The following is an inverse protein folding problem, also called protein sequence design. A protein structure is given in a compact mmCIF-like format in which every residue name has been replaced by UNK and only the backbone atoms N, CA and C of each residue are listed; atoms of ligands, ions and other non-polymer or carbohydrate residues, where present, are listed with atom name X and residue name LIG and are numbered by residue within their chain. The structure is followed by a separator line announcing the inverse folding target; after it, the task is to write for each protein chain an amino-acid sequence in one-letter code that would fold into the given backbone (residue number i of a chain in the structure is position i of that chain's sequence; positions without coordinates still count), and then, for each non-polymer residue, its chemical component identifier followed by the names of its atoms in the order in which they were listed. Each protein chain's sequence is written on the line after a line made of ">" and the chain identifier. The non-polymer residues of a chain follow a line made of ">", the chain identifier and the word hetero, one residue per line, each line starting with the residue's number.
data_IF_945251613627
#
_entry.id   IF_945251613627
#
_cell.length_a   1.000
_cell.length_b   1.000
_cell.length_c   1.000
_cell.angle_alpha   90.00
_cell.angle_beta   90.00
_cell.angle_gamma   90.00
#
_symmetry.space_group_name_H-M   'P 1'
#
loop_
_entity.id
_entity.type
_entity.pdbx_description
1 polymer ?
#
# COMPACT_ATOMS: atom_id res chain seq x y z
N UNK A 1 16.69 -22.23 12.94
CA UNK A 1 15.78 -21.07 13.07
C UNK A 1 15.28 -21.33 13.84
N UNK A 2 14.74 -20.58 15.18
CA UNK A 2 13.83 -20.51 15.95
C UNK A 2 12.63 -19.59 15.51
N UNK A 3 11.39 -19.79 15.29
CA UNK A 3 10.02 -19.03 15.38
C UNK A 3 9.53 -18.20 16.59
N UNK A 4 9.83 -16.95 16.55
CA UNK A 4 8.64 -16.46 17.14
C UNK A 4 7.39 -16.32 16.85
N UNK A 5 6.52 -16.59 17.87
CA UNK A 5 4.83 -16.19 17.01
C UNK A 5 4.68 -14.98 18.50
N UNK A 6 4.07 -14.14 17.81
CA UNK A 6 3.61 -13.03 18.98
C UNK A 6 2.33 -12.43 18.85
N UNK A 7 1.34 -12.84 20.21
CA UNK A 7 0.06 -12.61 19.82
C UNK A 7 -0.13 -11.44 21.30
N UNK A 8 -0.25 -9.81 21.31
CA UNK A 8 -1.15 -9.07 21.89
C UNK A 8 -2.48 -9.83 22.13
N UNK A 9 -2.51 -10.20 23.65
CA UNK A 9 -4.12 -10.07 23.87
C UNK A 9 -4.87 -8.95 25.11
N UNK A 10 -6.44 -8.88 24.38
CA UNK A 10 -7.04 -8.22 25.89
C UNK A 10 -7.97 -8.89 26.04
N UNK A 11 -8.08 -10.27 25.15
CA UNK A 11 -9.30 -11.36 25.27
C UNK A 11 -8.69 -12.62 25.27
N UNK A 12 -8.45 -13.40 25.88
CA UNK A 12 -8.31 -14.71 25.77
C UNK A 12 -9.11 -15.88 25.64
N UNK A 13 -9.82 -15.35 25.10
CA UNK A 13 -11.28 -16.42 24.43
C UNK A 13 -11.16 -17.60 23.89
N UNK A 14 -10.47 -17.20 22.80
CA UNK A 14 -9.77 -18.02 21.26
C UNK A 14 -8.66 -18.65 21.46
N UNK A 15 -7.76 -18.43 22.96
CA UNK A 15 -6.32 -18.70 22.99
C UNK A 15 -5.96 -20.29 23.15
N UNK A 16 -6.95 -21.00 23.77
CA UNK A 16 -6.99 -22.22 23.52
C UNK A 16 -7.43 -22.67 22.04
N UNK A 17 -7.91 -22.31 21.33
CA UNK A 17 -7.83 -22.27 19.83
C UNK A 17 -6.43 -22.38 19.17
N UNK A 18 -6.15 -21.45 18.92
CA UNK A 18 -5.13 -20.60 18.64
C UNK A 18 -3.70 -21.71 19.47
N UNK A 19 -3.74 -21.77 20.65
CA UNK A 19 -2.79 -22.78 20.95
C UNK A 19 -2.88 -24.23 20.46
N UNK A 20 -3.80 -24.56 20.15
CA UNK A 20 -3.97 -26.15 19.23
C UNK A 20 -3.90 -25.94 18.30
N UNK A 21 -4.05 -24.92 17.47
CA UNK A 21 -3.33 -24.78 15.83
C UNK A 21 -1.87 -24.81 16.14
N UNK A 22 -0.93 -24.16 17.28
CA UNK A 22 0.38 -24.26 17.49
C UNK A 22 1.13 -25.48 17.59
N UNK A 23 0.19 -26.16 18.78
CA UNK A 23 0.18 -27.95 18.97
C UNK A 23 0.62 -28.58 17.69
N UNK A 24 -0.41 -28.38 16.88
CA UNK A 24 -0.37 -28.95 15.53
C UNK A 24 0.88 -29.01 14.86
N UNK A 25 1.39 -27.70 14.73
CA UNK A 25 2.58 -27.35 13.53
C UNK A 25 3.30 -28.19 13.35
N UNK A 26 4.03 -28.85 12.15
CA UNK A 26 4.80 -29.56 11.88
C UNK A 26 6.16 -29.35 11.89
N UNK A 27 6.28 -28.17 12.58
CA UNK A 27 8.01 -27.64 12.42
C UNK A 27 7.76 -27.51 14.18
N UNK A 28 8.94 -27.86 14.99
CA UNK A 28 8.66 -28.31 16.69
C UNK A 28 9.47 -27.11 17.04
N UNK A 29 10.46 -26.22 16.44
CA UNK A 29 11.60 -25.23 17.15
C UNK A 29 10.55 -23.52 16.81
N UNK A 30 9.59 -23.47 17.73
CA UNK A 30 9.02 -21.99 18.34
C UNK A 30 8.82 -21.96 19.30
N UNK A 31 8.65 -20.30 19.85
CA UNK A 31 8.18 -20.13 21.01
C UNK A 31 6.83 -19.27 20.72
N UNK A 32 6.07 -18.85 21.49
CA UNK A 32 4.96 -18.42 21.77
C UNK A 32 5.21 -17.38 22.21
N UNK A 33 5.26 -15.99 22.19
CA UNK A 33 4.97 -15.06 22.84
C UNK A 33 3.72 -14.11 23.30
N UNK A 34 3.21 -14.28 24.69
CA UNK A 34 1.84 -13.53 24.51
C UNK A 34 1.70 -12.56 25.37
N UNK A 35 1.61 -11.40 24.65
CA UNK A 35 1.29 -10.08 26.01
C UNK A 35 0.51 -9.84 26.40
N UNK A 36 0.10 -9.52 27.32
CA UNK A 36 -1.21 -9.97 28.26
C UNK A 36 -1.81 -8.30 28.91
N UNK A 37 -2.72 -8.03 28.57
CA UNK A 37 -3.23 -6.71 28.47
C UNK A 37 -4.26 -6.42 29.58
N UNK A 38 -4.98 -7.47 29.96
CA UNK A 38 -6.60 -8.04 30.45
C UNK A 38 -6.12 -8.23 31.92
N UNK A 39 -7.42 -8.04 32.73
CA UNK A 39 -7.39 -9.00 34.13
C UNK A 39 -8.36 -10.33 34.16
N UNK A 40 -8.30 -10.63 32.89
CA UNK A 40 -8.86 -12.41 32.33
C UNK A 40 -7.51 -13.38 32.48
N UNK A 41 -8.06 -14.18 33.21
CA UNK A 41 -6.66 -15.37 33.09
C UNK A 41 -6.83 -16.16 31.76
N UNK A 42 -5.13 -16.24 31.76
CA UNK A 42 -4.88 -17.31 30.44
C UNK A 42 -4.92 -18.66 31.06
N UNK A 43 -5.45 -19.48 30.35
CA UNK A 43 -5.58 -21.42 30.92
C UNK A 43 -4.36 -21.61 31.14
N UNK A 44 -4.69 -22.43 31.87
CA UNK A 44 -3.31 -22.87 32.70
C UNK A 44 -2.08 -24.00 31.78
N UNK A 45 -3.59 -24.61 31.01
CA UNK A 45 -3.09 -25.65 29.65
C UNK A 45 -1.85 -25.28 28.83
N UNK A 46 -2.20 -23.50 28.59
CA UNK A 46 -1.01 -22.61 27.64
C UNK A 46 0.01 -22.83 28.47
N UNK A 47 0.17 -22.30 29.75
CA UNK A 47 1.18 -21.61 30.44
C UNK A 47 1.82 -22.56 30.71
N UNK A 48 1.73 -23.38 30.83
CA UNK A 48 1.74 -25.01 31.37
C UNK A 48 3.04 -25.54 29.89
N UNK A 49 2.79 -25.33 28.79
CA UNK A 49 4.04 -25.42 27.98
C UNK A 49 4.98 -25.01 28.14
N UNK A 50 6.26 -25.42 27.83
CA UNK A 50 7.83 -24.97 27.70
C UNK A 50 7.95 -23.78 27.03
N UNK A 51 7.41 -23.56 25.28
CA UNK A 51 7.79 -22.94 24.68
C UNK A 51 6.62 -21.78 24.54
N UNK A 52 5.96 -21.50 25.50
CA UNK A 52 5.26 -20.72 25.76
C UNK A 52 5.60 -19.68 27.06
N UNK A 53 5.41 -18.25 26.51
CA UNK A 53 5.76 -17.05 27.21
C UNK A 53 4.89 -16.01 27.06
N UNK A 54 4.59 -15.75 28.76
CA UNK A 54 3.74 -14.90 28.62
C UNK A 54 3.73 -13.76 29.46
N UNK A 55 3.86 -12.83 29.36
CA UNK A 55 3.98 -11.48 29.60
C UNK A 55 2.92 -10.45 30.05
N UNK A 56 2.84 -9.83 31.30
CA UNK A 56 1.43 -9.24 31.64
C UNK A 56 2.15 -7.68 31.74
N UNK A 57 1.12 -7.08 30.99
CA UNK A 57 1.40 -5.47 31.24
C UNK A 57 0.21 -4.94 31.78
N UNK A 58 0.64 -3.40 32.50
CA UNK A 58 -0.93 -2.73 33.20
C UNK A 58 -2.08 -2.57 32.15
N UNK A 59 -3.34 -2.60 31.90
CA UNK A 59 -4.19 -2.19 31.08
C UNK A 59 -4.17 -0.35 30.80
N UNK A 60 -3.66 -0.09 29.82
CA UNK A 60 -3.13 1.27 29.55
C UNK A 60 -4.29 1.51 28.45
N UNK A 61 -5.55 2.27 28.70
CA UNK A 61 -6.56 2.36 27.71
C UNK A 61 -5.85 3.17 26.53
N UNK A 62 -5.09 4.03 26.47
CA UNK A 62 -4.41 4.88 25.56
C UNK A 62 -3.64 4.18 24.93
N UNK A 63 -3.32 3.22 25.36
CA UNK A 63 -1.95 2.45 24.68
C UNK A 63 -2.56 2.21 23.14
N UNK A 64 -1.76 2.72 21.97
CA UNK A 64 -2.23 2.08 20.92
C UNK A 64 -1.55 0.46 20.57
N UNK A 65 -2.28 -0.28 19.59
CA UNK A 65 -1.82 -1.71 19.12
C UNK A 65 -0.67 -1.71 18.62
N UNK A 66 -0.16 -0.02 18.13
CA UNK A 66 1.30 -0.79 17.61
C UNK A 66 2.19 -0.31 18.56
N UNK A 67 2.31 0.30 20.01
CA UNK A 67 3.03 -0.24 20.85
C UNK A 67 3.19 -0.76 21.70
N UNK A 68 1.97 -1.80 21.83
CA UNK A 68 1.68 -3.18 22.40
C UNK A 68 2.49 -3.94 21.50
N UNK A 69 1.82 -4.36 20.33
CA UNK A 69 2.90 -5.13 18.97
C UNK A 69 4.80 -5.03 19.08
N UNK A 70 4.77 -3.80 19.29
CA UNK A 70 6.22 -3.26 19.41
C UNK A 70 7.21 -4.37 20.99
N UNK A 71 6.02 -3.74 21.70
CA UNK A 71 6.66 -4.26 23.07
C UNK A 71 7.08 -5.84 22.93
N UNK A 72 5.71 -6.31 22.67
CA UNK A 72 5.73 -7.68 22.61
C UNK A 72 6.93 -8.70 21.58
N UNK A 73 6.95 -7.84 20.33
CA UNK A 73 8.09 -8.09 19.08
C UNK A 73 9.78 -8.13 20.29
N UNK A 74 10.09 -6.38 20.79
CA UNK A 74 10.97 -6.95 22.05
C UNK A 74 11.47 -8.14 22.95
N UNK A 75 10.48 -8.57 22.95
CA UNK A 75 10.21 -9.94 23.88
C UNK A 75 10.56 -11.20 22.95
N UNK A 76 10.57 -11.02 21.52
CA UNK A 76 10.75 -12.14 20.64
C UNK A 76 12.26 -12.99 21.12
N UNK A 77 12.87 -14.27 20.61
CA UNK A 77 14.06 -14.28 20.69
C UNK A 77 14.15 -15.28 19.51
N UNK A 78 13.25 -15.50 18.60
CA UNK A 78 13.72 -16.53 17.34
C UNK A 78 14.16 -14.97 15.87
N UNK A 79 14.42 -15.50 15.28
CA UNK A 79 15.34 -15.62 14.06
C UNK A 79 13.87 -14.77 12.86
N UNK A 80 12.93 -15.46 12.98
CA UNK A 80 11.75 -15.34 12.68
C UNK A 80 10.48 -15.01 13.19
N UNK A 81 9.91 -13.77 13.60
CA UNK A 81 8.63 -12.70 14.01
C UNK A 81 7.56 -13.38 13.15
N UNK A 82 6.40 -13.77 14.02
CA UNK A 82 4.99 -13.76 13.07
C UNK A 82 3.95 -13.49 13.73
N UNK A 83 3.60 -12.77 13.16
CA UNK A 83 2.04 -11.95 13.46
C UNK A 83 0.85 -13.31 13.61
N UNK A 84 0.21 -13.28 14.77
CA UNK A 84 -0.27 -13.64 15.29
C UNK A 84 -1.34 -13.54 16.32
N UNK A 85 -2.71 -13.00 15.93
CA UNK A 85 -3.96 -12.19 16.68
C UNK A 85 -4.40 -13.39 17.45
N UNK A 86 -5.28 -13.24 19.01
CA UNK A 86 -5.52 -14.13 19.74
C UNK A 86 -6.77 -14.80 19.43
N UNK A 87 -7.63 -14.58 18.26
CA UNK A 87 -9.04 -15.21 17.53
C UNK A 87 -8.97 -16.30 16.53
N UNK A 88 -7.11 -16.23 15.98
CA UNK A 88 -7.30 -16.85 14.88
C UNK A 88 -6.62 -18.27 14.54
N UNK A 89 -6.38 -18.88 13.49
CA UNK A 89 -5.82 -20.10 13.32
C UNK A 89 -4.90 -20.21 11.88
N UNK A 90 -3.85 -20.98 12.77
CA UNK A 90 -2.19 -21.28 11.64
C UNK A 90 -2.81 -22.56 10.87
N UNK A 91 -2.65 -22.99 9.77
CA UNK A 91 -2.22 -24.19 9.11
C UNK A 91 -1.26 -25.22 9.79
N UNK A 92 -1.83 -26.37 10.00
CA UNK A 92 -0.42 -26.96 10.38
C UNK A 92 0.67 -26.70 10.19
N UNK A 93 0.98 -26.46 8.40
CA UNK A 93 2.60 -26.33 8.20
C UNK A 93 2.80 -24.87 7.92
N UNK A 94 2.15 -23.84 8.06
CA UNK A 94 2.35 -22.27 8.47
C UNK A 94 3.81 -22.25 9.19
N UNK A 95 4.16 -22.76 10.03
CA UNK A 95 5.65 -22.93 10.43
C UNK A 95 7.12 -22.92 9.51
N UNK A 96 6.69 -24.33 8.75
CA UNK A 96 7.52 -25.37 7.95
C UNK A 96 8.18 -24.63 6.82
N UNK A 97 6.30 -23.93 6.47
CA UNK A 97 6.86 -23.29 4.83
C UNK A 97 7.04 -22.22 5.27
N UNK A 98 6.75 -21.06 6.01
CA UNK A 98 7.70 -19.91 6.87
C UNK A 98 9.17 -20.34 6.33
N UNK A 99 9.59 -20.78 7.03
CA UNK A 99 11.26 -21.48 7.11
C UNK A 99 11.67 -21.95 6.05
N UNK A 100 10.86 -22.67 5.35
CA UNK A 100 11.50 -23.35 3.89
C UNK A 100 11.56 -22.30 3.37
N UNK A 101 10.88 -21.24 2.99
CA UNK A 101 10.53 -20.05 2.37
C UNK A 101 11.61 -18.96 2.50
N UNK A 102 11.94 -19.20 3.74
CA UNK A 102 12.71 -17.60 4.10
C UNK A 102 14.68 -18.90 3.52
N UNK A 103 14.44 -19.92 4.19
CA UNK A 103 15.86 -20.29 3.93
C UNK A 103 16.02 -20.35 2.21
N UNK A 104 14.96 -21.01 1.10
CA UNK A 104 15.29 -21.04 -0.21
C UNK A 104 15.02 -19.58 -1.06
N UNK A 105 14.75 -18.69 -0.82
CA UNK A 105 14.54 -17.61 -0.87
C UNK A 105 15.08 -16.10 -0.59
N UNK A 106 15.76 -15.99 0.35
CA UNK A 106 16.07 -15.09 1.20
C UNK A 106 14.98 -13.98 2.00
N UNK A 107 14.00 -14.42 1.88
CA UNK A 107 12.83 -13.25 2.37
C UNK A 107 12.94 -12.67 3.33
N UNK A 108 12.92 -11.44 3.18
CA UNK A 108 12.79 -10.96 4.72
C UNK A 108 11.63 -10.41 4.93
N UNK A 109 10.30 -10.33 4.20
CA UNK A 109 8.84 -10.41 4.67
C UNK A 109 8.03 -11.45 4.07
N UNK A 110 7.59 -12.32 4.95
CA UNK A 110 6.60 -13.25 3.34
C UNK A 110 5.48 -13.35 4.51
N UNK A 111 4.11 -13.52 3.51
CA UNK A 111 2.66 -13.17 3.34
C UNK A 111 2.11 -14.47 2.82
N UNK A 112 1.00 -14.49 2.75
CA UNK A 112 0.20 -16.34 2.49
C UNK A 112 -1.26 -15.74 1.57
N UNK A 113 -1.58 -16.45 1.29
CA UNK A 113 -3.08 -16.78 1.15
C UNK A 113 -3.94 -17.06 2.13
N UNK A 114 -4.80 -16.73 2.52
CA UNK A 114 -5.46 -16.78 3.79
C UNK A 114 -6.97 -17.00 3.54
N UNK A 115 -8.24 -17.20 4.71
CA UNK A 115 -9.26 -17.12 4.90
C UNK A 115 -9.84 -15.79 5.98
N UNK A 116 -11.08 -15.85 5.16
CA UNK A 116 -11.93 -15.13 6.50
C UNK A 116 -13.32 -15.75 7.03
N UNK A 117 -13.37 -16.56 8.01
CA UNK A 117 -14.20 -17.08 8.43
C UNK A 117 -15.28 -16.91 9.67
N UNK A 118 -16.37 -17.33 9.94
CA UNK A 118 -17.37 -16.68 10.67
C UNK A 118 -17.80 -18.14 11.58
N UNK A 119 -18.08 -17.99 12.93
CA UNK A 119 -18.68 -18.86 13.76
C UNK A 119 -19.51 -20.14 12.25
N UNK A 120 -20.58 -19.63 11.79
CA UNK A 120 -21.27 -20.23 11.06
C UNK A 120 -20.69 -21.06 10.19
N UNK A 121 -19.85 -21.14 10.01
CA UNK A 121 -18.76 -21.51 8.48
C UNK A 121 -18.64 -20.79 7.18
N UNK A 122 -19.69 -20.08 7.24
CA UNK A 122 -19.52 -18.95 6.67
C UNK A 122 -18.06 -17.96 6.19
N UNK A 123 -17.78 -17.57 4.76
CA UNK A 123 -16.36 -17.20 4.39
C UNK A 123 -16.87 -15.13 3.95
N UNK A 124 -16.13 -14.58 4.72
CA UNK A 124 -16.13 -13.30 3.83
C UNK A 124 -15.13 -13.38 2.38
N UNK A 125 -15.75 -12.43 1.67
CA UNK A 125 -14.94 -12.80 0.35
C UNK A 125 -14.82 -11.16 -0.15
N UNK A 126 -13.82 -10.77 -0.76
CA UNK A 126 -13.40 -9.67 -1.05
C UNK A 126 -14.30 -9.10 -2.47
N UNK A 127 -14.57 -8.46 -2.65
CA UNK A 127 -15.18 -7.82 -3.72
C UNK A 127 -14.04 -8.03 -5.39
N UNK A 128 -14.39 -9.17 -6.48
CA UNK A 128 -13.05 -8.91 -7.66
C UNK A 128 -13.10 -7.97 -8.63
N UNK A 129 -14.10 -6.93 -8.23
CA UNK A 129 -13.86 -5.37 -9.22
C UNK A 129 -12.83 -5.09 -8.67
N UNK A 130 -11.91 -5.28 -7.04
CA UNK A 130 -10.47 -4.67 -6.51
C UNK A 130 -9.45 -5.18 -7.32
N UNK A 131 -9.81 -6.61 -8.08
CA UNK A 131 -8.89 -7.95 -8.31
C UNK A 131 -8.69 -8.97 -7.34
N UNK A 132 -8.95 -8.88 -6.46
CA UNK A 132 -9.54 -9.93 -5.54
C UNK A 132 -9.80 -11.53 -6.00
N UNK A 133 -8.91 -12.12 -5.93
CA UNK A 133 -9.40 -13.82 -6.05
C UNK A 133 -9.62 -14.92 -5.08
N UNK A 134 -10.65 -15.36 -5.63
CA UNK A 134 -10.80 -16.87 -4.28
C UNK A 134 -11.23 -17.91 -4.76
N UNK A 135 -10.57 -18.71 -4.21
CA UNK A 135 -10.94 -20.42 -4.68
C UNK A 135 -11.57 -21.43 -3.50
N UNK A 136 -11.68 -22.71 -3.52
CA UNK A 136 -12.24 -23.51 -3.01
C UNK A 136 -10.77 -23.70 -1.79
N UNK A 137 -11.06 -23.68 -0.48
CA UNK A 137 -10.07 -24.14 0.20
C UNK A 137 -10.83 -25.44 1.21
N UNK A 138 -9.73 -26.30 1.50
CA UNK A 138 -10.20 -27.47 2.52
C UNK A 138 -9.63 -27.60 3.81
N UNK A 139 -9.88 -27.44 4.92
CA UNK A 139 -8.81 -27.54 6.22
C UNK A 139 -10.08 -28.52 7.43
N UNK A 140 -9.40 -29.29 7.77
CA UNK A 140 -9.97 -30.11 8.90
C UNK A 140 -11.26 -30.94 8.91
N UNK A 141 -11.65 -30.95 7.64
CA UNK A 141 -12.92 -31.49 7.19
C UNK A 141 -13.86 -30.78 6.76
N UNK A 142 -13.81 -29.65 6.76
CA UNK A 142 -14.21 -28.11 6.45
C UNK A 142 -14.25 -27.17 5.42
N UNK A 143 -14.99 -27.18 4.88
CA UNK A 143 -14.92 -26.41 3.51
C UNK A 143 -14.68 -24.72 3.89
N UNK A 144 -13.70 -24.45 3.05
CA UNK A 144 -13.72 -22.63 2.99
C UNK A 144 -13.67 -22.18 1.54
N UNK A 145 -13.81 -20.79 1.72
CA UNK A 145 -13.32 -20.17 0.52
C UNK A 145 -12.23 -19.17 0.73
N UNK A 146 -11.01 -19.73 -0.10
CA UNK A 146 -9.78 -18.70 0.39
C UNK A 146 -9.66 -17.29 -0.04
N UNK A 147 -9.11 -16.62 -0.18
CA UNK A 147 -8.51 -15.22 -0.43
C UNK A 147 -7.03 -14.94 -0.99
N UNK A 148 -6.81 -15.22 -2.62
CA UNK A 148 -5.22 -15.00 -2.76
C UNK A 148 -4.60 -13.43 -2.58
N UNK A 149 -3.83 -13.44 -2.29
CA UNK A 149 -3.07 -12.20 -1.74
C UNK A 149 -2.60 -11.22 -2.88
N UNK A 150 -1.86 -9.82 -2.64
CA UNK A 150 -1.13 -9.21 -3.49
C UNK A 150 -0.17 -9.20 -3.21
N UNK A 151 0.51 -8.77 -4.65
CA UNK A 151 1.88 -8.52 -4.46
C UNK A 151 2.73 -7.11 -3.98
N UNK A 152 3.60 -6.82 -3.34
CA UNK A 152 3.18 -5.93 -2.68
C UNK A 152 3.90 -4.46 -4.22
N UNK A 153 3.19 -3.68 -4.76
CA UNK A 153 3.34 -2.64 -5.82
C UNK A 153 2.67 -1.57 -5.15
N UNK A 154 2.99 -0.45 -6.16
CA UNK A 154 2.94 0.63 -5.97
C UNK A 154 1.29 1.11 -5.93
N UNK A 155 0.98 0.44 -7.04
CA UNK A 155 -1.06 0.19 -6.90
C UNK A 155 -1.67 -0.44 -5.58
N UNK A 156 -1.29 -1.68 -5.58
CA UNK A 156 -1.43 -2.40 -4.39
C UNK A 156 -1.69 -1.89 -2.82
N UNK A 157 -0.21 -1.55 -3.09
CA UNK A 157 0.19 -0.62 -1.77
C UNK A 157 -0.80 0.58 -1.55
N UNK A 158 -1.21 1.51 -2.35
CA UNK A 158 -1.79 2.79 -2.47
C UNK A 158 -3.47 2.81 -2.87
N UNK A 159 -3.71 1.47 -3.43
CA UNK A 159 -5.30 1.05 -3.52
C UNK A 159 -6.28 0.36 -3.15
N UNK A 160 -5.46 -0.94 -2.27
CA UNK A 160 -6.05 -2.19 -1.77
C UNK A 160 -6.03 -1.73 -0.29
N UNK A 161 -7.21 -2.45 0.37
CA UNK A 161 -7.14 -2.36 1.50
C UNK A 161 -6.88 -3.53 1.85
N UNK A 162 -5.74 -3.13 2.78
CA UNK A 162 -5.35 -4.22 3.74
C UNK A 162 -4.11 -5.70 2.46
N UNK A 163 -3.80 -4.92 1.84
CA UNK A 163 -2.76 -6.37 0.55
C UNK A 163 -1.19 -5.50 1.39
N UNK A 164 -0.31 -6.24 1.54
CA UNK A 164 -0.80 -7.75 1.56
C UNK A 164 -1.28 -8.37 3.43
N UNK A 165 -2.04 -9.14 3.19
CA UNK A 165 -2.72 -9.56 4.41
C UNK A 165 -1.94 -10.38 4.98
N UNK A 166 -2.63 -11.60 5.70
CA UNK A 166 -2.44 -12.17 6.55
C UNK A 166 -1.62 -13.88 5.94
N UNK A 167 -0.68 -14.67 6.27
CA UNK A 167 0.44 -14.49 7.03
C UNK A 167 1.00 -13.55 7.34
N UNK A 168 1.77 -12.86 7.88
CA UNK A 168 2.69 -11.85 8.07
C UNK A 168 3.85 -12.23 9.14
N UNK A 169 4.93 -12.48 8.17
CA UNK A 169 6.23 -13.27 8.89
C UNK A 169 7.50 -11.94 8.11
N UNK A 170 8.42 -11.46 9.82
CA UNK A 170 9.13 -10.61 8.94
C UNK A 170 10.70 -11.45 9.92
N UNK A 171 11.52 -11.72 9.33
CA UNK A 171 12.77 -11.91 9.71
C UNK A 171 12.96 -10.90 10.69
N UNK A 172 13.81 -11.25 11.94
CA UNK A 172 13.88 -10.24 13.06
C UNK A 172 14.47 -9.02 12.10
N UNK A 173 15.71 -9.55 11.49
CA UNK A 173 16.34 -8.13 10.42
C UNK A 173 15.84 -7.36 9.50
N UNK A 174 14.65 -7.97 8.90
CA UNK A 174 13.84 -6.90 8.28
C UNK A 174 13.16 -6.15 9.52
N UNK A 175 12.18 -6.71 10.13
CA UNK A 175 11.75 -6.06 11.05
C UNK A 175 12.44 -4.70 12.15
N UNK A 176 13.69 -5.00 12.34
CA UNK A 176 14.52 -4.17 13.07
C UNK A 176 15.36 -2.75 11.91
N UNK A 177 15.13 -3.19 10.48
CA UNK A 177 15.57 -2.24 9.47
C UNK A 177 14.00 -1.82 8.87
N UNK A 178 12.65 -1.96 9.06
CA UNK A 178 11.59 -1.37 8.73
C UNK A 178 11.51 -0.27 9.99
N UNK A 179 12.55 -0.50 11.95
CA UNK A 179 11.87 0.42 12.34
C UNK A 179 10.87 -0.18 13.76
N UNK A 180 10.46 -1.78 13.25
CA UNK A 180 9.58 -2.58 13.74
C UNK A 180 7.80 -1.30 13.65
N UNK A 181 6.73 -1.84 14.64
CA UNK A 181 5.66 -1.33 15.20
C UNK A 181 5.68 0.41 14.95
N UNK A 182 4.96 1.02 15.19
CA UNK A 182 4.74 2.62 15.19
C UNK A 182 3.76 3.13 16.66
N UNK A 183 4.48 3.17 17.73
CA UNK A 183 4.08 3.05 18.59
C UNK A 183 2.93 4.51 18.89
N UNK A 184 2.75 5.61 18.11
CA UNK A 184 2.08 6.08 17.65
C UNK A 184 0.40 6.09 17.11
N UNK A 185 0.93 4.52 16.41
CA UNK A 185 -0.72 4.14 15.78
C UNK A 185 -1.36 3.62 16.52
N UNK A 186 -2.91 3.72 16.59
CA UNK A 186 -4.07 2.94 17.66
C UNK A 186 -4.63 1.90 17.01
N UNK A 187 -4.36 1.53 15.58
CA UNK A 187 -4.94 0.96 14.60
C UNK A 187 -3.93 1.63 13.02
N UNK A 188 -4.41 0.19 12.24
CA UNK A 188 -3.14 0.24 11.02
C UNK A 188 -2.27 0.66 10.74
N UNK A 189 -1.14 0.17 12.48
CA UNK A 189 -0.46 -0.13 12.61
C UNK A 189 0.80 -1.33 11.70
N UNK A 190 -0.16 -2.12 11.49
CA UNK A 190 0.34 -3.41 10.54
C UNK A 190 0.45 -3.11 9.20
N UNK A 191 -0.49 -2.58 8.73
CA UNK A 191 -0.47 -1.61 7.22
C UNK A 191 0.67 -1.16 7.66
N UNK A 192 0.56 0.07 7.98
CA UNK A 192 1.92 1.06 8.08
C UNK A 192 3.58 0.52 7.87
N UNK A 193 3.41 -0.71 8.98
CA UNK A 193 4.94 -1.41 8.87
C UNK A 193 5.10 -2.17 7.55
N UNK A 194 4.12 -2.39 7.28
CA UNK A 194 4.10 -2.67 5.60
C UNK A 194 4.74 -2.32 4.83
N UNK A 195 4.00 -1.07 4.68
CA UNK A 195 4.42 -0.29 3.96
C UNK A 195 6.40 0.09 3.96
N UNK A 196 6.54 0.61 5.52
CA UNK A 196 7.93 1.19 5.56
C UNK A 196 8.69 -0.37 5.53
N UNK A 197 8.44 -1.86 5.89
CA UNK A 197 9.12 -2.77 5.33
C UNK A 197 9.47 -2.62 3.45
N UNK A 198 8.47 -2.46 2.52
CA UNK A 198 8.69 -2.48 1.35
C UNK A 198 9.44 -1.13 1.11
N UNK A 199 9.83 -0.09 1.96
CA UNK A 199 10.59 1.22 1.85
C UNK A 199 11.63 0.56 2.09
N UNK A 200 12.10 0.26 3.53
CA UNK A 200 12.93 -0.36 3.35
C UNK A 200 13.64 -1.46 2.72
N UNK A 201 13.63 -1.51 1.51
CA UNK A 201 13.59 -2.44 0.20
C UNK A 201 13.97 -3.94 0.77
N UNK A 202 12.97 -4.43 1.80
CA UNK A 202 13.06 -5.70 1.97
C UNK A 202 12.39 -6.58 1.13
N UNK A 203 12.92 -7.65 1.14
CA UNK A 203 12.73 -8.16 0.02
C UNK A 203 11.30 -9.45 0.36
N UNK A 204 10.28 -9.13 -0.22
CA UNK A 204 8.81 -9.67 0.10
C UNK A 204 9.21 -10.78 -0.75
N UNK A 205 8.11 -12.21 -0.17
CA UNK A 205 7.82 -13.21 -1.14
C UNK A 205 6.05 -13.65 -0.76
N UNK A 206 5.85 -13.75 -1.75
CA UNK A 206 4.04 -14.13 -1.59
C UNK A 206 4.16 -16.25 -1.56
N UNK A 207 3.47 -16.39 -0.75
CA UNK A 207 3.42 -17.78 -0.59
C UNK A 207 2.14 -18.33 -0.79
N UNK A 208 1.42 -18.79 -1.98
CA UNK A 208 0.48 -18.89 -3.15
C UNK A 208 -0.23 -20.10 -2.43
N UNK A 209 -0.42 -20.25 -0.86
CA UNK A 209 -1.13 -21.16 -0.22
C UNK A 209 -1.71 -20.50 1.21
N UNK A 210 -2.87 -21.00 1.52
CA UNK A 210 -3.62 -20.40 2.98
C UNK A 210 -2.45 -21.40 3.99
N UNK A 211 -1.90 -20.15 4.62
CA UNK A 211 -1.67 -20.61 5.95
C UNK A 211 -2.10 -19.83 7.32
N UNK A 212 -3.38 -18.76 6.89
CA UNK A 212 -3.93 -18.28 8.17
C UNK A 212 -5.35 -18.47 7.38
N UNK A 213 -6.42 -18.33 8.58
CA UNK A 213 -7.30 -18.29 8.73
C UNK A 213 -7.97 -17.39 10.16
N UNK A 214 -8.75 -16.27 8.96
CA UNK A 214 -9.00 -15.23 9.68
C UNK A 214 -10.32 -15.20 10.38
N UNK A 215 -10.66 -14.81 12.12
CA UNK A 215 -11.69 -15.15 12.37
C UNK A 215 -12.72 -13.28 12.28
N UNK A 216 -13.62 -14.05 11.82
CA UNK A 216 -14.65 -12.66 11.72
C UNK A 216 -15.69 -13.04 12.85
N UNK A 217 -15.77 -12.15 14.10
CA UNK A 217 -17.11 -12.11 15.29
C UNK A 217 -17.13 -10.66 15.20
N UNK A 218 -18.40 -10.46 15.79
CA UNK A 218 -19.21 -9.33 16.56
C UNK A 218 -18.36 -7.95 16.96
N UNK A 219 -17.28 -8.47 17.75
CA UNK A 219 -15.87 -7.77 18.06
C UNK A 219 -15.08 -7.06 17.32
N UNK A 220 -14.64 -8.02 16.04
CA UNK A 220 -13.60 -7.58 15.22
C UNK A 220 -14.33 -5.61 14.55
N UNK A 221 -12.91 -5.41 14.30
CA UNK A 221 -12.95 -3.90 14.12
C UNK A 221 -14.17 -3.54 12.78
N UNK A 222 -14.68 -4.56 12.34
CA UNK A 222 -15.44 -4.09 11.06
C UNK A 222 -17.19 -3.22 11.52
N UNK A 223 -17.28 -2.42 12.45
CA UNK A 223 -18.13 -1.54 13.22
C UNK A 223 -17.16 -0.30 13.07
N UNK A 224 -15.97 -0.33 12.65
CA UNK A 224 -14.65 1.06 12.60
C UNK A 224 -14.07 1.06 11.40
N UNK A 225 -15.14 0.22 10.26
CA UNK A 225 -14.10 0.14 8.96
C UNK A 225 -14.14 1.68 8.28
N UNK A 226 -14.80 2.72 8.50
CA UNK A 226 -14.46 4.28 7.90
C UNK A 226 -13.30 4.73 8.45
N UNK A 227 -13.48 4.34 9.83
CA UNK A 227 -12.03 5.47 10.47
C UNK A 227 -10.97 4.25 10.33
N UNK A 228 -10.49 3.18 10.25
CA UNK A 228 -9.59 2.30 9.23
C UNK A 228 -9.17 2.45 8.17
N UNK A 229 -10.23 2.83 7.55
CA UNK A 229 -10.00 3.32 5.90
C UNK A 229 -9.66 4.74 5.81
N UNK A 230 -10.13 5.37 6.54
CA UNK A 230 -9.49 6.87 6.69
C UNK A 230 -8.28 6.88 6.87
N UNK A 231 -7.82 5.98 7.92
CA UNK A 231 -6.10 6.36 8.74
C UNK A 231 -5.14 5.26 7.84
N UNK A 232 -5.61 4.20 6.74
CA UNK A 232 -5.10 3.23 6.04
C UNK A 232 -4.65 4.67 4.58
N UNK A 233 -5.99 5.40 4.32
CA UNK A 233 -6.13 5.98 3.37
C UNK A 233 -4.72 7.44 3.54
N UNK A 234 -4.43 7.80 4.75
CA UNK A 234 -3.70 8.60 5.43
C UNK A 234 -2.23 8.01 5.04
N UNK A 235 -1.68 6.77 5.79
CA UNK A 235 -1.07 6.36 5.83
C UNK A 235 -0.26 6.22 4.17
N UNK A 236 -1.36 5.95 3.34
CA UNK A 236 -1.20 5.56 1.53
C UNK A 236 -0.69 7.07 1.17
N UNK A 237 -1.60 7.62 1.59
CA UNK A 237 -1.16 9.33 1.05
C UNK A 237 0.32 9.51 1.49
N UNK A 238 0.52 9.40 2.27
CA UNK A 238 2.26 10.01 3.35
C UNK A 238 2.88 9.25 2.52
N UNK A 239 3.03 7.81 1.86
CA UNK A 239 4.04 7.28 1.47
C UNK A 239 4.21 7.19 0.14
N UNK A 240 2.95 7.75 -0.77
CA UNK A 240 3.18 7.11 -2.05
C UNK A 240 3.92 7.38 -3.21
N UNK A 241 4.69 9.07 -2.73
CA UNK A 241 5.55 8.90 -3.65
C UNK A 241 6.99 8.35 -3.26
N UNK A 242 7.08 8.18 -2.15
CA UNK A 242 8.60 7.24 -1.68
C UNK A 242 8.08 6.00 -2.28
N UNK A 243 7.01 5.62 -2.20
CA UNK A 243 6.90 3.95 -2.54
C UNK A 243 7.03 3.94 -4.45
N UNK A 244 6.53 4.88 -4.87
CA UNK A 244 6.29 5.69 -6.96
C UNK A 244 7.82 5.58 -6.87
N UNK A 245 8.81 6.22 -5.69
CA UNK A 245 10.20 6.14 -6.31
C UNK A 245 10.98 5.30 -6.31
N UNK A 246 10.64 4.36 -5.27
CA UNK A 246 11.50 3.15 -4.84
C UNK A 246 11.01 2.07 -5.87
N UNK A 247 10.31 2.08 -6.57
CA UNK A 247 9.62 1.22 -7.80
C UNK A 247 10.20 1.60 -8.95
N UNK A 248 10.13 3.08 -9.31
CA UNK A 248 11.11 2.74 -10.45
C UNK A 248 12.39 2.91 -10.26
N UNK A 249 12.86 3.12 -9.05
CA UNK A 249 14.45 2.80 -8.77
C UNK A 249 14.64 0.79 -9.40
N UNK A 250 14.05 0.31 -8.58
CA UNK A 250 13.45 -1.16 -8.46
C UNK A 250 13.73 -1.60 -10.09
N UNK A 251 12.63 -1.06 -10.84
CA UNK A 251 12.50 -1.36 -11.81
C UNK A 251 13.28 -0.48 -13.56
N UNK A 252 14.93 0.05 -12.85
CA UNK A 252 15.43 1.12 -13.88
C UNK A 252 14.40 1.75 -14.60
N UNK A 253 13.31 1.91 -14.26
CA UNK A 253 12.74 3.29 -14.77
C UNK A 253 13.09 5.09 -14.43
N UNK A 254 13.23 5.29 -15.42
CA UNK A 254 13.55 7.05 -15.26
C UNK A 254 12.42 7.43 -14.92
N UNK A 255 12.63 9.03 -13.83
CA UNK A 255 11.41 9.81 -13.51
C UNK A 255 12.20 10.99 -14.22
N UNK A 256 11.16 11.82 -15.47
CA UNK A 256 11.51 13.16 -15.68
C UNK A 256 10.47 14.18 -15.19
N UNK A 257 10.77 15.21 -15.18
CA UNK A 257 10.35 16.67 -14.77
C UNK A 257 10.13 17.79 -16.12
N UNK A 258 8.98 17.69 -16.43
CA UNK A 258 8.36 18.81 -17.57
C UNK A 258 8.21 20.12 -17.04
N UNK A 259 9.28 21.08 -17.46
CA UNK A 259 9.18 22.43 -17.64
C UNK A 259 10.12 22.91 -16.16
N UNK A 260 11.15 21.56 -15.72
CA UNK A 260 11.70 21.42 -14.51
C UNK A 260 12.96 22.44 -15.15
N UNK A 261 13.13 23.51 -15.24
CA UNK A 261 14.61 24.34 -15.49
C UNK A 261 15.25 24.50 -13.92
N UNK A 262 14.70 25.21 -12.99
CA UNK A 262 15.04 25.45 -11.56
C UNK A 262 13.80 24.76 -10.41
N UNK A 263 14.66 23.97 -10.01
CA UNK A 263 13.78 23.50 -9.07
C UNK A 263 13.37 21.81 -8.97
N UNK A 264 13.76 21.18 -10.46
CA UNK A 264 13.96 19.83 -10.22
C UNK A 264 14.08 18.94 -9.42
N UNK A 265 13.25 17.88 -8.67
CA UNK A 265 13.84 17.46 -7.56
C UNK A 265 14.95 15.85 -8.50
N UNK A 266 15.51 16.12 -6.93
CA UNK A 266 16.52 15.31 -7.38
C UNK A 266 16.51 13.47 -7.63
N UNK A 267 16.84 13.61 -8.51
CA UNK A 267 16.46 12.02 -9.15
C UNK A 267 15.41 11.94 -10.35
N UNK A 268 14.96 12.57 -10.12
CA UNK A 268 14.44 13.57 -11.95
C UNK A 268 15.63 14.17 -12.55
N UNK A 269 15.19 13.90 -14.37
CA UNK A 269 16.03 14.15 -15.65
C UNK A 269 15.01 15.52 -15.84
N UNK A 270 15.45 16.77 -15.93
CA UNK A 270 14.41 18.06 -16.29
C UNK A 270 14.58 18.08 -17.61
N UNK A 271 13.49 18.24 -18.18
CA UNK A 271 13.15 18.68 -19.73
C UNK A 271 12.92 20.03 -20.11
N UNK A 272 13.15 21.05 -20.21
CA UNK A 272 12.95 22.10 -21.10
C UNK A 272 13.25 22.51 -22.17
N UNK A 273 12.94 24.08 -21.92
CA UNK A 273 13.86 24.84 -24.08
C UNK A 273 14.81 24.92 -24.06
N UNK A 274 15.03 25.37 -22.45
CA UNK A 274 16.54 26.11 -21.65
C UNK A 274 16.78 25.70 -20.54
N UNK A 275 18.31 25.87 -20.47
CA UNK A 275 18.56 25.33 -18.65
C UNK A 275 18.00 24.28 -18.20
N UNK A 276 18.14 22.69 -19.17
CA UNK A 276 17.43 21.57 -18.48
C UNK A 276 18.35 20.74 -18.77
N UNK A 277 18.47 19.68 -17.65
CA UNK A 277 19.01 18.14 -18.15
C UNK A 277 19.29 18.03 -19.81
N UNK A 278 17.69 17.88 -20.56
CA UNK A 278 17.18 17.91 -22.04
C UNK A 278 16.54 19.29 -22.16
N UNK A 279 17.55 19.54 -22.69
CA UNK A 279 16.87 20.88 -23.92
C UNK A 279 16.10 20.37 -25.02
N UNK A 280 14.93 21.15 -24.77
CA UNK A 280 13.66 20.02 -25.98
C UNK A 280 12.30 20.74 -26.39
N UNK A 281 11.79 21.16 -27.02
CA UNK A 281 10.76 21.45 -27.32
C UNK A 281 9.65 20.13 -27.39
N UNK A 282 8.95 20.25 -26.24
CA UNK A 282 8.25 19.50 -25.67
C UNK A 282 7.10 19.78 -26.82
N UNK A 283 6.34 20.51 -26.62
CA UNK A 283 4.80 20.61 -27.47
C UNK A 283 5.27 21.06 -28.68
N UNK A 284 6.23 21.18 -29.70
CA UNK A 284 6.56 20.70 -30.66
C UNK A 284 7.10 19.59 -31.36
N UNK A 285 7.92 18.94 -30.65
CA UNK A 285 8.45 17.81 -30.83
C UNK A 285 7.99 16.52 -30.00
N UNK A 286 7.22 16.41 -29.07
CA UNK A 286 6.92 15.62 -28.33
C UNK A 286 8.10 15.04 -26.74
N UNK A 287 7.79 14.49 -26.12
CA UNK A 287 8.64 13.54 -25.37
C UNK A 287 9.72 12.69 -25.95
N UNK A 288 11.05 13.16 -25.60
CA UNK A 288 12.50 12.24 -26.06
C UNK A 288 12.35 11.27 -25.62
N UNK A 289 11.72 10.50 -24.99
CA UNK A 289 11.52 8.85 -24.69
C UNK A 289 10.90 8.26 -25.46
N UNK A 290 11.24 6.64 -25.13
CA UNK A 290 10.76 5.35 -25.90
C UNK A 290 9.14 5.52 -25.41
N UNK A 291 8.44 4.80 -25.71
CA UNK A 291 7.38 4.18 -25.32
C UNK A 291 7.19 2.97 -24.21
N UNK A 292 6.79 3.43 -23.15
CA UNK A 292 6.61 2.66 -21.55
C UNK A 292 8.26 2.71 -21.50
N UNK A 293 8.58 3.74 -20.85
CA UNK A 293 10.18 3.49 -20.94
C UNK A 293 10.37 4.37 -19.64
N UNK A 294 9.40 5.36 -18.69
CA UNK A 294 9.34 6.12 -17.87
C UNK A 294 8.67 5.82 -16.93
N UNK A 295 9.05 6.12 -15.31
CA UNK A 295 8.42 5.71 -14.63
C UNK A 295 7.64 6.66 -13.81
N UNK A 296 7.58 8.10 -13.85
CA UNK A 296 6.93 8.89 -13.48
C UNK A 296 7.50 10.36 -14.60
N UNK A 297 6.72 10.71 -14.71
CA UNK A 297 6.57 12.16 -15.47
C UNK A 297 6.04 13.16 -14.40
N UNK A 298 6.63 14.06 -13.77
CA UNK A 298 6.29 15.60 -13.16
C UNK A 298 5.94 16.47 -14.24
N UNK A 299 4.88 16.76 -13.43
CA UNK A 299 4.22 18.07 -14.70
C UNK A 299 3.49 19.32 -13.87
N UNK A 300 5.29 20.08 -12.74
CA UNK A 300 4.25 21.33 -11.72
C UNK A 300 4.39 22.69 -12.80
N UNK A 301 3.40 23.27 -12.77
CA UNK A 301 3.58 24.60 -13.29
C UNK A 301 3.79 24.49 -14.80
N UNK A 302 3.60 23.68 -15.54
CA UNK A 302 3.60 23.17 -16.83
C UNK A 302 2.57 22.96 -18.04
N UNK A 303 1.89 22.11 -17.34
CA UNK A 303 0.81 21.76 -18.34
C UNK A 303 0.12 23.37 -18.85
N UNK A 304 -0.07 24.49 -18.13
CA UNK A 304 -0.87 25.87 -18.52
C UNK A 304 -0.12 26.32 -19.19
N UNK A 305 1.24 26.36 -19.01
CA UNK A 305 1.31 26.83 -20.73
C UNK A 305 1.83 26.28 -21.76
N UNK A 306 1.07 24.96 -21.77
CA UNK A 306 0.40 24.13 -23.12
C UNK A 306 -0.52 24.56 -24.12
N UNK A 307 -0.28 25.20 -25.38
CA UNK A 307 -1.12 26.10 -25.74
C UNK A 307 -2.72 24.86 -25.85
N UNK A 308 -3.89 25.83 -25.57
CA UNK A 308 -5.06 25.20 -25.19
C UNK A 308 -5.80 24.32 -26.37
N UNK A 309 -6.45 23.16 -26.53
CA UNK A 309 -6.87 22.35 -27.46
C UNK A 309 -6.30 21.16 -28.01
N UNK A 310 -6.01 20.83 -29.41
CA UNK A 310 -5.39 19.67 -29.97
C UNK A 310 -3.91 19.57 -29.01
N UNK A 311 -2.74 20.39 -29.09
CA UNK A 311 -1.68 20.69 -27.85
C UNK A 311 -1.68 20.06 -26.71
N UNK A 312 -2.39 20.89 -26.07
CA UNK A 312 -2.83 19.29 -24.32
C UNK A 312 -3.12 18.60 -24.98
N UNK A 313 -3.76 18.01 -25.75
CA UNK A 313 -4.37 16.37 -25.74
C UNK A 313 -3.21 15.79 -26.01
N UNK A 314 -2.00 16.08 -27.14
CA UNK A 314 -1.20 15.43 -27.54
C UNK A 314 -0.46 15.25 -26.34
N UNK A 315 0.11 16.59 -25.85
CA UNK A 315 0.82 16.33 -24.52
C UNK A 315 0.31 15.76 -23.83
N UNK A 316 -1.10 15.27 -23.90
CA UNK A 316 -1.42 14.23 -22.28
C UNK A 316 -1.43 12.61 -23.15
N UNK A 317 -1.59 12.52 -24.20
CA UNK A 317 -1.23 11.30 -25.31
C UNK A 317 0.34 11.24 -25.02
N UNK A 318 1.27 11.72 -25.46
CA UNK A 318 2.59 11.91 -25.09
C UNK A 318 2.94 11.12 -23.40
N UNK A 319 2.65 12.15 -22.87
CA UNK A 319 3.04 11.58 -21.49
C UNK A 319 2.07 10.27 -21.35
N UNK A 320 1.12 10.08 -21.67
CA UNK A 320 1.03 8.20 -21.20
C UNK A 320 1.70 7.06 -22.43
N UNK A 321 1.94 7.92 -23.37
CA UNK A 321 2.98 7.05 -24.25
C UNK A 321 4.29 6.58 -23.73
N UNK A 322 4.94 7.62 -23.06
CA UNK A 322 6.11 7.52 -22.70
C UNK A 322 5.98 6.56 -21.31
N UNK A 323 5.05 6.65 -20.64
CA UNK A 323 5.06 6.11 -18.97
C UNK A 323 4.88 4.45 -19.24
N UNK A 324 5.85 4.00 -18.21
CA UNK A 324 5.33 2.40 -18.14
C UNK A 324 4.19 2.06 -18.16
N UNK A 325 3.99 1.15 -18.15
CA UNK A 325 2.66 0.26 -17.72
C UNK A 325 2.57 0.78 -16.10
N UNK A 326 1.57 0.96 -15.47
CA UNK A 326 1.66 1.85 -14.01
C UNK A 326 2.43 2.89 -13.85
N UNK A 327 3.15 3.00 -14.62
CA UNK A 327 3.63 4.69 -14.51
C UNK A 327 2.88 5.55 -14.37
N UNK A 328 3.20 6.95 -13.71
CA UNK A 328 2.72 8.37 -12.87
C UNK A 328 3.01 8.84 -13.84
N UNK A 329 1.95 9.82 -14.02
CA UNK A 329 2.04 11.13 -13.82
C UNK A 329 1.72 12.23 -12.57
N UNK A 330 2.06 12.60 -12.08
CA UNK A 330 2.09 13.47 -10.80
C UNK A 330 2.18 15.08 -11.39
N UNK A 331 0.97 15.59 -11.44
CA UNK A 331 1.15 17.03 -11.62
C UNK A 331 0.39 17.83 -10.96
N UNK A 332 0.96 19.48 -10.87
CA UNK A 332 0.73 20.43 -10.35
C UNK A 332 0.06 21.17 -11.12
N UNK A 333 -1.22 22.22 -11.09
CA UNK A 333 -1.13 23.74 -12.01
C UNK A 333 -1.91 24.44 -11.60
N UNK A 334 -2.07 25.61 -11.66
CA UNK A 334 -2.87 26.95 -11.32
C UNK A 334 -4.79 26.65 -11.45
N UNK A 335 -5.29 26.05 -10.46
CA UNK A 335 -6.97 26.17 -11.09
C UNK A 335 -7.49 27.12 -11.04
N UNK A 336 -8.74 27.13 -11.81
CA UNK A 336 -9.53 28.13 -12.43
C UNK A 336 -10.05 28.18 -11.60
N UNK A 337 -10.50 27.54 -10.09
CA UNK A 337 -11.29 27.58 -8.91
C UNK A 337 -10.24 29.00 -7.92
N UNK A 338 -9.15 29.21 -8.35
CA UNK A 338 -8.29 30.17 -8.13
C UNK A 338 -7.59 31.55 -8.62
N UNK A 339 -7.56 32.85 -8.35
CA UNK A 339 -6.50 33.44 -8.99
C UNK A 339 -5.42 33.48 -9.68
N UNK A 340 -4.64 32.26 -9.32
CA UNK A 340 -3.01 31.74 -10.55
C UNK A 340 -3.09 31.07 -11.54
N UNK A 341 -4.71 30.96 -11.83
CA UNK A 341 -5.29 30.47 -13.18
C UNK A 341 -4.91 31.66 -14.92
N UNK A 342 -4.98 32.76 -14.29
CA UNK A 342 -5.35 34.04 -14.86
C UNK A 342 -4.85 35.25 -14.71
N UNK A 343 -3.57 35.31 -14.12
CA UNK A 343 -2.61 36.06 -13.42
C UNK A 343 -1.41 36.62 -14.17
N UNK A 344 -0.59 34.87 -14.76
CA UNK A 344 -0.07 35.01 -15.74
C UNK A 344 -0.37 35.29 -17.09
N UNK A 345 0.32 36.14 -17.55
CA UNK A 345 0.31 36.19 -18.83
C UNK A 345 0.75 34.80 -19.87
N UNK A 346 0.80 34.42 -19.65
CA UNK A 346 1.91 32.93 -19.94
C UNK A 346 1.11 31.82 -20.07
N UNK A 347 0.07 31.92 -18.90
CA UNK A 347 -0.90 31.28 -19.49
C UNK A 347 -2.13 30.50 -20.29
N UNK A 348 -1.86 29.98 -20.68
CA UNK A 348 -2.56 29.70 -22.27
C UNK A 348 -3.46 28.54 -22.00
N UNK A 349 -3.90 27.25 -20.94
CA UNK A 349 -4.65 26.44 -21.02
C UNK A 349 -4.66 26.46 -19.52
N UNK A 350 -6.19 26.29 -19.46
CA UNK A 350 -6.98 26.64 -17.86
C UNK A 350 -7.23 25.02 -17.26
N UNK A 351 -7.02 24.71 -16.08
CA UNK A 351 -7.42 23.82 -15.59
C UNK A 351 -8.07 23.43 -14.48
N UNK A 352 -9.04 22.53 -14.13
CA UNK A 352 -9.34 22.64 -12.40
C UNK A 352 -9.62 20.76 -12.39
N UNK A 353 -10.36 20.72 -11.38
CA UNK A 353 -10.31 18.79 -11.30
C UNK A 353 -11.37 18.14 -12.40
N UNK A 354 -12.18 18.74 -13.04
CA UNK A 354 -12.67 18.12 -13.95
C UNK A 354 -11.65 18.36 -15.17
N UNK A 355 -11.00 18.97 -15.54
CA UNK A 355 -10.23 18.86 -16.60
C UNK A 355 -9.65 17.45 -16.66
N UNK A 356 -9.18 16.59 -15.54
CA UNK A 356 -8.50 15.78 -15.38
C UNK A 356 -9.41 14.60 -15.51
N UNK A 357 -10.74 15.16 -15.66
CA UNK A 357 -11.92 13.62 -16.03
C UNK A 357 -11.80 13.43 -17.76
N UNK A 358 -11.41 14.34 -18.35
CA UNK A 358 -11.37 13.86 -19.69
C UNK A 358 -10.21 12.87 -19.79
N UNK A 359 -9.37 12.85 -19.34
CA UNK A 359 -8.27 11.53 -19.79
C UNK A 359 -8.20 10.44 -18.60
N UNK A 360 -9.21 10.78 -17.86
CA UNK A 360 -9.72 9.20 -16.59
C UNK A 360 -10.48 8.83 -16.35
N UNK A 361 -11.88 9.28 -17.28
CA UNK A 361 -13.07 8.57 -17.38
C UNK A 361 -13.71 8.76 -18.59
N UNK A 362 -13.91 7.31 -19.02
CA UNK A 362 -14.81 7.23 -20.39
C UNK A 362 -15.78 7.83 -20.79
N UNK A 363 -16.74 8.42 -19.59
CA UNK A 363 -17.88 9.08 -19.94
C UNK A 363 -17.60 10.66 -20.50
N UNK A 364 -16.71 11.13 -19.97
CA UNK A 364 -15.72 12.52 -20.62
C UNK A 364 -15.26 12.17 -21.61
N UNK A 365 -14.13 10.94 -21.70
CA UNK A 365 -13.24 10.98 -23.07
C UNK A 365 -13.77 10.94 -24.32
N UNK A 366 -15.34 10.06 -24.05
CA UNK A 366 -16.12 9.66 -25.66
C UNK A 366 -16.60 11.11 -26.54
N UNK A 367 -16.52 12.26 -25.64
CA UNK A 367 -16.95 13.73 -26.33
C UNK A 367 -15.10 14.00 -27.02
N UNK A 368 -14.26 13.82 -26.69
CA UNK A 368 -13.13 14.18 -27.46
C UNK A 368 -12.28 13.11 -27.95
N UNK A 369 -12.41 12.28 -28.82
CA UNK A 369 -11.95 11.26 -30.12
C UNK A 369 -10.47 11.14 -30.18
N UNK A 370 -9.89 12.31 -30.15
CA UNK A 370 -8.49 12.94 -30.01
C UNK A 370 -8.05 12.14 -28.86
N UNK A 371 -8.63 12.20 -27.44
CA UNK A 371 -7.96 11.95 -26.12
C UNK A 371 -7.36 10.05 -26.72
N UNK A 372 -6.28 9.86 -26.38
CA UNK A 372 -6.15 8.05 -26.48
C UNK A 372 -5.36 8.07 -25.63
N UNK A 373 -5.42 8.47 -24.35
CA UNK A 373 -4.49 7.98 -23.25
C UNK A 373 -5.58 7.55 -22.23
N UNK A 374 -5.13 6.93 -21.45
CA UNK A 374 -5.91 5.93 -20.34
C UNK A 374 -5.75 5.84 -19.30
N UNK A 375 -5.91 6.87 -18.27
CA UNK A 375 -5.05 7.08 -16.75
C UNK A 375 -6.56 6.78 -16.16
N UNK A 376 -5.82 6.02 -14.89
CA UNK A 376 -6.97 5.97 -13.61
C UNK A 376 -6.30 6.84 -13.03
N UNK A 377 -7.15 7.74 -12.32
CA UNK A 377 -6.98 8.70 -11.58
C UNK A 377 -6.94 7.89 -10.07
N UNK A 378 -5.67 8.15 -9.04
CA UNK A 378 -5.48 7.82 -7.76
C UNK A 378 -6.35 8.97 -7.11
N UNK A 379 -5.63 10.39 -7.43
CA UNK A 379 -6.43 11.36 -6.64
C UNK A 379 -6.27 12.71 -7.35
N UNK A 380 -7.54 13.42 -7.09
CA UNK A 380 -7.62 15.06 -8.05
C UNK A 380 -7.96 15.64 -6.78
N UNK A 381 -7.34 16.40 -6.28
CA UNK A 381 -7.65 17.44 -5.19
C UNK A 381 -6.65 18.82 -5.58
N UNK A 382 -7.50 20.44 -4.54
CA UNK A 382 -7.24 21.41 -5.04
C UNK A 382 -6.45 21.95 -3.56
N UNK A 383 -5.72 22.40 -3.50
CA UNK A 383 -5.01 22.83 -2.05
C UNK A 383 -3.76 24.12 -2.45
N UNK A 384 -3.86 24.98 -1.24
CA UNK A 384 -2.82 26.00 -1.53
C UNK A 384 -1.61 25.15 -1.25
N UNK A 385 -0.43 25.62 -2.04
CA UNK A 385 0.86 25.05 -2.05
C UNK A 385 1.81 25.49 -0.50
N UNK A 386 1.33 26.64 -0.05
CA UNK A 386 1.95 27.42 1.31
C UNK A 386 0.76 28.50 1.67
N UNK A 387 0.84 28.91 2.78
CA UNK A 387 -0.02 29.72 3.33
C UNK A 387 -0.07 31.07 2.53
N UNK A 388 1.21 31.70 1.64
CA UNK A 388 1.53 32.56 0.99
C UNK A 388 0.72 32.76 -0.07
N UNK A 389 0.46 31.37 -0.79
CA UNK A 389 -0.86 31.04 -2.21
C UNK A 389 -1.93 31.14 -0.96
N UNK A 390 -2.32 30.92 -0.16
CA UNK A 390 -4.05 30.97 0.22
C UNK A 390 -3.70 32.53 0.65
N UNK A 391 -2.98 33.16 1.37
CA UNK A 391 -3.21 34.64 1.39
C UNK A 391 -3.94 35.11 -0.03
N UNK A 392 -3.25 34.94 -1.04
CA UNK A 392 -3.00 35.27 -2.24
C UNK A 392 -3.89 34.30 -3.23
N UNK A 393 -4.95 33.68 -2.34
CA UNK A 393 -6.22 32.63 -3.28
C UNK A 393 -5.31 32.18 -4.54
N UNK A 394 -4.19 31.66 -4.79
CA UNK A 394 -3.89 31.47 -5.60
C UNK A 394 -4.09 29.64 -5.24
N UNK A 395 -4.79 29.23 -5.49
CA UNK A 395 -5.76 28.19 -5.79
C UNK A 395 -4.67 26.66 -6.61
N UNK A 396 -4.09 25.90 -6.49
CA UNK A 396 -3.61 24.59 -7.49
C UNK A 396 -4.79 23.86 -7.17
N UNK A 397 -4.90 23.05 -8.33
CA UNK A 397 -5.17 21.56 -8.83
C UNK A 397 -3.84 20.62 -9.36
N UNK A 398 -3.99 19.64 -8.43
CA UNK A 398 -3.09 18.49 -8.11
C UNK A 398 -4.34 17.56 -9.03
N UNK A 399 -3.16 16.15 -9.53
CA UNK A 399 -3.77 15.45 -9.79
C UNK A 399 -2.79 14.05 -10.30
N UNK A 400 -2.63 12.78 -9.27
CA UNK A 400 -1.54 11.78 -9.56
C UNK A 400 -2.46 10.89 -10.66
N UNK A 401 -2.26 10.35 -11.45
CA UNK A 401 -2.84 9.82 -12.47
C UNK A 401 -1.92 8.50 -13.54
N UNK A 402 -2.44 7.48 -12.80
CA UNK A 402 -1.83 6.23 -13.39
C UNK A 402 -2.24 5.47 -14.78
N UNK A 403 -1.29 5.47 -15.44
CA UNK A 403 -1.19 4.49 -17.13
C UNK A 403 -1.62 3.41 -17.09
N UNK A 404 -3.06 3.04 -17.34
CA UNK A 404 -3.47 1.99 -17.54
C UNK A 404 -3.47 1.22 -18.84
N UNK A 405 -2.16 0.79 -19.44
CA UNK A 405 -1.25 0.19 -20.23
C UNK A 405 -2.07 -1.43 -20.63
N UNK A 406 -3.00 -1.59 -20.75
CA UNK A 406 -3.56 -3.24 -20.82
C UNK A 406 -3.71 -4.21 -19.54
N UNK A 407 -2.83 -3.72 -18.72
CA UNK A 407 -3.08 -4.43 -17.52
C UNK A 407 -4.23 -4.05 -16.81
N UNK A 408 -4.75 -4.74 -15.50
CA UNK A 408 -5.65 -4.64 -14.50
C UNK A 408 -5.04 -3.92 -13.30
N UNK A 409 -5.00 -2.77 -13.03
CA UNK A 409 -4.61 -1.99 -11.78
C UNK A 409 -5.16 -2.36 -10.60
N UNK A 410 -4.96 -2.24 -9.53
CA UNK A 410 -5.77 -2.72 -8.25
C UNK A 410 -6.47 -1.79 -7.82
N UNK A 411 -7.85 -2.01 -7.65
CA UNK A 411 -8.40 -0.75 -7.13
C UNK A 411 -9.54 -0.37 -7.76
N UNK A 412 -10.62 0.12 -7.84
CA UNK A 412 -11.48 1.12 -8.95
C UNK A 412 -10.78 2.02 -10.20
N UNK A 413 -11.41 1.59 -10.97
CA UNK A 413 -10.67 2.24 -12.12
C UNK A 413 -11.94 2.67 -13.31
N UNK A 414 -11.93 3.88 -13.82
CA UNK A 414 -13.08 4.64 -14.07
C UNK A 414 -12.32 5.18 -15.67
N UNK A 415 -12.01 3.76 -16.01
CA UNK A 415 -12.11 3.33 -17.69
C UNK A 415 -12.83 2.84 -18.49
#
# INVERSE_FOLDING_TARGET
>A
MLVSVFTPTHNPEWLTECFHSLQNQTYENWEWVILHNTDKKIPQAIIGDSRVRVFTVPVQPDAGIGAIKKLNCSLCKGDLLVEFDHDDLLTPDCLETLVKTQKETGAGFMYSDFVNFRADGSCNVYNPYFGWHSYPFRHEGKNYTAMSSFAPTPDSLTEIYYAPNHVRAWTKQAYEKAGGHNESFKIVDDFELIVRTYLAGVKFVHIPKVLYLYREHKNTYSEKLDVIRNLQQEVQNKYVYDIVHLWCKENNLPMIDLGGRTGCPAGYKSIDLFEADICHDLVKDGIPFPDSSVGVVRAFDFLEHVPAGTPVINMMNEIYRVLAPGGWLISRTPSTEGRGAFQDPTHISFWNSNSFWYFSRREQQQYVPAIKCRFQAKRIWNTYPTDWHKEHQILYVYADLIAAKGQKLSGPMDI
#
